data_IF_437048663870
#
_entry.id   IF_437048663870
#
_cell.length_a   1.000
_cell.length_b   1.000
_cell.length_c   1.000
_cell.angle_alpha   90.00
_cell.angle_beta   90.00
_cell.angle_gamma   90.00
#
_symmetry.space_group_name_H-M   'P 1'
#
loop_
_entity.id
_entity.type
_entity.pdbx_description
1 polymer ?
#
# COMPACT_ATOMS: atom_id res chain seq x y z
N UNK A 1 34.08 -16.73 -37.34
CA UNK A 1 32.67 -15.46 -36.93
C UNK A 1 33.21 -15.12 -35.34
N UNK A 2 33.96 -14.49 -35.26
CA UNK A 2 33.91 -13.75 -33.52
C UNK A 2 32.19 -13.94 -32.90
N UNK A 3 32.30 -14.19 -32.18
CA UNK A 3 30.83 -14.05 -31.11
C UNK A 3 31.35 -12.82 -30.44
N UNK A 4 30.41 -11.53 -30.77
CA UNK A 4 30.50 -10.61 -30.05
C UNK A 4 29.74 -10.75 -28.87
N UNK A 5 30.73 -10.29 -27.49
CA UNK A 5 30.46 -10.69 -26.40
C UNK A 5 30.04 -9.44 -25.87
N UNK A 6 28.44 -9.25 -25.82
CA UNK A 6 27.84 -7.92 -25.37
C UNK A 6 28.74 -7.95 -24.15
N UNK A 7 29.61 -6.51 -23.71
CA UNK A 7 29.84 -5.27 -22.73
C UNK A 7 29.10 -4.38 -22.01
N UNK A 8 28.18 -4.64 -21.26
CA UNK A 8 27.20 -3.90 -20.59
C UNK A 8 27.86 -2.06 -20.42
N UNK A 9 27.75 -1.48 -20.68
CA UNK A 9 27.81 -0.18 -20.37
C UNK A 9 27.95 0.32 -19.26
N UNK A 10 29.45 1.01 -18.67
CA UNK A 10 29.69 1.38 -17.00
C UNK A 10 28.96 2.57 -16.37
N UNK A 11 27.89 2.10 -15.95
CA UNK A 11 27.08 3.55 -15.10
C UNK A 11 28.41 4.31 -14.34
N UNK A 12 27.89 5.73 -14.06
CA UNK A 12 29.09 6.40 -13.27
C UNK A 12 28.38 6.11 -11.98
N UNK A 13 29.22 6.65 -10.69
CA UNK A 13 28.61 6.26 -9.58
C UNK A 13 27.55 7.47 -9.11
N UNK A 14 27.61 8.86 -9.46
CA UNK A 14 26.91 9.81 -9.48
C UNK A 14 25.53 9.25 -10.19
N UNK A 15 25.46 9.01 -10.98
CA UNK A 15 24.16 8.33 -11.66
C UNK A 15 23.34 7.44 -11.34
N UNK A 16 24.02 6.37 -10.65
CA UNK A 16 23.30 5.48 -9.59
C UNK A 16 23.40 6.08 -8.18
N UNK A 17 23.82 7.00 -7.98
CA UNK A 17 23.08 7.10 -6.50
C UNK A 17 21.96 8.03 -6.65
N UNK A 18 21.94 9.17 -7.59
CA UNK A 18 20.73 9.63 -7.92
C UNK A 18 19.60 9.18 -8.36
N UNK A 19 19.54 7.87 -8.82
CA UNK A 19 18.61 6.69 -9.27
C UNK A 19 17.94 6.30 -8.31
N UNK A 20 19.05 5.81 -6.96
CA UNK A 20 18.52 5.05 -6.10
C UNK A 20 17.95 5.84 -5.23
N UNK A 21 18.21 7.69 -5.26
CA UNK A 21 17.67 8.56 -4.17
C UNK A 21 16.05 8.71 -4.96
N UNK A 22 15.92 8.82 -5.63
CA UNK A 22 14.59 8.85 -6.72
C UNK A 22 13.79 7.73 -6.28
N UNK A 23 14.47 6.44 -6.41
CA UNK A 23 13.49 5.73 -6.13
C UNK A 23 13.52 5.59 -4.80
N UNK A 24 14.23 5.69 -4.05
CA UNK A 24 14.03 5.81 -2.23
C UNK A 24 13.09 6.79 -1.95
N UNK A 25 12.88 8.13 -2.38
CA UNK A 25 11.83 9.11 -2.26
C UNK A 25 10.32 8.70 -3.24
N UNK A 26 10.53 7.76 -4.08
CA UNK A 26 9.30 7.01 -4.52
C UNK A 26 8.55 5.99 -3.38
N UNK A 27 9.26 4.65 -3.46
CA UNK A 27 9.17 4.29 -2.28
C UNK A 27 8.31 4.87 -0.74
N UNK A 28 9.21 5.63 -0.62
CA UNK A 28 8.61 6.20 0.69
C UNK A 28 6.90 7.20 0.47
N UNK A 29 7.18 7.46 -0.85
CA UNK A 29 5.83 8.63 -1.13
C UNK A 29 4.82 7.51 -0.99
N UNK A 30 5.44 6.39 -1.66
CA UNK A 30 4.04 4.91 -2.34
C UNK A 30 3.82 4.29 -0.44
N UNK A 31 4.76 4.32 0.13
CA UNK A 31 4.40 3.55 1.56
C UNK A 31 3.81 4.70 2.84
N UNK A 32 4.31 5.93 2.66
CA UNK A 32 3.80 6.95 3.36
C UNK A 32 2.41 8.21 3.05
N UNK A 33 2.45 7.85 2.04
CA UNK A 33 1.93 8.93 1.04
C UNK A 33 0.15 9.09 1.88
N UNK A 34 -0.80 8.15 1.61
CA UNK A 34 -2.00 7.67 2.02
C UNK A 34 -1.95 7.97 3.46
N UNK A 35 -0.80 7.83 4.44
CA UNK A 35 -1.14 7.98 5.63
C UNK A 35 -0.63 9.24 6.38
N UNK A 36 0.61 9.88 5.88
CA UNK A 36 0.51 11.41 6.17
C UNK A 36 -1.01 12.19 5.42
N UNK A 37 -1.55 11.45 4.13
CA UNK A 37 -2.76 12.67 3.74
C UNK A 37 -4.30 12.55 4.69
N UNK A 38 -3.90 10.66 5.16
CA UNK A 38 -5.66 10.76 6.05
C UNK A 38 -5.10 11.07 7.67
N UNK A 39 -3.82 11.00 7.99
CA UNK A 39 -3.74 11.47 9.17
C UNK A 39 -4.16 12.82 9.25
N UNK A 40 -4.00 14.26 8.59
CA UNK A 40 -4.34 15.43 8.51
C UNK A 40 -5.21 15.46 8.83
N UNK A 41 -6.61 14.92 8.42
CA UNK A 41 -7.81 14.97 8.55
C UNK A 41 -7.98 14.62 9.97
N UNK A 42 -7.58 12.85 10.47
CA UNK A 42 -8.17 12.34 11.26
C UNK A 42 -7.23 12.73 12.73
N UNK A 43 -6.80 14.13 13.23
CA UNK A 43 -6.44 14.94 14.21
C UNK A 43 -7.82 15.51 14.20
N UNK A 44 -8.68 15.80 13.79
CA UNK A 44 -9.96 16.02 14.76
C UNK A 44 -10.74 14.99 15.47
N UNK A 45 -10.24 14.81 16.86
CA UNK A 45 -10.75 14.72 17.96
C UNK A 45 -11.58 15.62 18.03
N UNK A 46 -13.20 15.22 17.97
CA UNK A 46 -14.27 16.34 17.76
C UNK A 46 -14.63 16.49 19.21
N UNK A 47 -14.85 17.77 19.12
CA UNK A 47 -14.91 18.81 20.14
C UNK A 47 -16.22 18.70 21.32
N UNK A 48 -16.09 17.47 21.19
CA UNK A 48 -17.66 16.73 21.76
C UNK A 48 -17.04 15.74 23.03
N UNK A 49 -17.55 16.64 24.50
CA UNK A 49 -17.24 15.90 25.79
C UNK A 49 -17.44 14.64 25.22
N UNK A 50 -16.58 13.70 26.12
CA UNK A 50 -16.46 12.65 26.20
C UNK A 50 -17.67 11.89 26.74
N UNK A 51 -18.39 10.74 26.19
CA UNK A 51 -19.86 9.92 26.55
C UNK A 51 -18.93 9.39 28.09
N UNK A 52 -20.20 9.36 28.87
CA UNK A 52 -19.88 8.23 30.29
C UNK A 52 -19.83 6.96 29.76
N UNK A 53 -19.31 6.42 30.75
CA UNK A 53 -18.84 5.04 30.62
C UNK A 53 -20.11 3.60 31.12
N UNK A 54 -20.94 5.00 31.44
CA UNK A 54 -22.66 3.80 31.94
C UNK A 54 -23.14 3.81 30.61
N UNK A 55 -23.67 5.02 29.18
CA UNK A 55 -23.52 5.46 28.30
C UNK A 55 -23.24 4.63 27.51
N UNK A 56 -21.88 4.25 27.01
CA UNK A 56 -20.90 3.33 26.15
C UNK A 56 -22.04 2.22 25.78
N UNK A 57 -21.82 1.66 24.63
CA UNK A 57 -22.64 0.77 23.74
C UNK A 57 -21.44 -0.64 24.21
N UNK A 58 -20.80 -1.01 25.38
CA UNK A 58 -20.03 -1.82 25.78
C UNK A 58 -20.77 -2.92 26.58
N UNK A 59 -20.09 -3.85 26.68
CA UNK A 59 -20.95 -5.09 27.88
C UNK A 59 -20.62 -4.87 28.95
N UNK A 60 -21.23 -5.45 30.19
CA UNK A 60 -20.92 -5.27 31.49
C UNK A 60 -19.39 -5.67 31.97
N UNK A 61 -18.62 -6.47 31.68
CA UNK A 61 -17.70 -6.91 32.01
C UNK A 61 -16.91 -5.94 31.03
N UNK A 62 -16.77 -5.47 30.18
CA UNK A 62 -15.61 -4.55 29.46
C UNK A 62 -15.96 -3.38 30.04
N UNK A 63 -17.39 -3.04 30.95
CA UNK A 63 -17.42 -1.24 31.50
C UNK A 63 -16.08 -2.02 32.63
N UNK A 64 -16.68 -2.76 33.25
CA UNK A 64 -15.77 -2.97 34.63
C UNK A 64 -14.26 -3.12 34.41
N UNK A 65 -13.87 -3.14 33.57
CA UNK A 65 -12.35 -3.43 32.94
C UNK A 65 -11.83 -1.97 32.81
N UNK A 66 -12.73 -1.33 32.25
CA UNK A 66 -11.73 0.22 31.21
C UNK A 66 -12.34 0.81 32.81
N UNK A 67 -13.75 0.67 33.60
CA UNK A 67 -13.38 1.48 35.25
C UNK A 67 -12.07 1.15 35.50
N UNK A 68 -11.41 0.19 35.79
CA UNK A 68 -10.55 -0.36 36.81
C UNK A 68 -8.93 0.17 36.00
N UNK A 69 -8.99 0.45 34.65
CA UNK A 69 -8.48 0.74 34.08
C UNK A 69 -8.02 2.60 34.10
N UNK A 70 -8.63 3.21 34.10
CA UNK A 70 -9.42 4.52 34.29
C UNK A 70 -8.35 4.56 35.77
N UNK A 71 -9.16 4.36 36.74
CA UNK A 71 -8.88 4.48 38.15
C UNK A 71 -7.35 4.35 38.62
N UNK A 72 -6.92 3.03 37.98
CA UNK A 72 -5.33 3.00 37.87
C UNK A 72 -4.61 3.81 37.30
N UNK A 73 -4.83 5.27 36.63
CA UNK A 73 -4.44 5.92 35.52
C UNK A 73 -3.77 5.39 34.23
N UNK A 74 -4.21 4.36 33.68
CA UNK A 74 -3.59 3.47 32.66
C UNK A 74 -4.41 3.54 31.34
N UNK A 75 -5.60 4.57 31.62
CA UNK A 75 -6.10 5.17 30.16
C UNK A 75 -7.04 6.58 30.65
N UNK A 76 -7.56 7.13 30.07
CA UNK A 76 -8.83 8.21 30.74
C UNK A 76 -10.19 7.97 29.53
N UNK A 77 -11.30 8.65 30.00
CA UNK A 77 -12.33 8.56 29.88
C UNK A 77 -12.24 8.58 28.05
N UNK A 78 -11.51 9.57 27.44
CA UNK A 78 -11.46 10.16 26.12
C UNK A 78 -10.78 9.20 24.98
N UNK A 79 -10.01 8.30 26.01
CA UNK A 79 -8.99 7.52 24.90
C UNK A 79 -9.96 6.26 24.74
N UNK A 80 -10.69 5.59 26.29
CA UNK A 80 -11.81 5.00 25.69
C UNK A 80 -13.06 4.82 25.26
N UNK A 81 -13.38 6.38 25.10
CA UNK A 81 -14.37 6.82 24.19
C UNK A 81 -14.01 6.80 22.82
N UNK A 82 -12.74 6.85 21.97
CA UNK A 82 -12.34 6.89 21.22
C UNK A 82 -12.06 5.39 20.47
N UNK A 83 -11.51 4.89 21.58
CA UNK A 83 -11.38 3.34 21.56
C UNK A 83 -12.41 2.00 21.07
N UNK A 84 -13.89 2.86 21.73
CA UNK A 84 -14.93 2.01 21.77
C UNK A 84 -15.46 2.60 20.11
N UNK A 85 -15.51 3.94 19.94
CA UNK A 85 -15.75 4.35 18.78
C UNK A 85 -15.09 3.89 17.72
N UNK A 86 -13.97 3.25 17.13
CA UNK A 86 -13.19 3.00 16.42
C UNK A 86 -13.50 1.11 16.23
N UNK A 87 -13.79 0.87 17.22
CA UNK A 87 -13.86 -0.76 17.51
C UNK A 87 -15.62 -1.32 17.50
N UNK A 88 -16.57 -0.25 17.93
CA UNK A 88 -17.99 -0.36 18.12
C UNK A 88 -18.45 -0.89 16.26
N UNK A 89 -19.33 -2.26 16.55
CA UNK A 89 -19.95 -2.11 14.86
C UNK A 89 -20.88 -1.58 14.75
N UNK A 90 -21.32 -0.71 13.40
CA UNK A 90 -21.83 -0.16 13.35
C UNK A 90 -22.21 -0.71 11.85
N UNK A 91 -23.42 -0.67 11.18
CA UNK A 91 -23.96 -1.00 9.88
C UNK A 91 -23.17 -0.15 8.66
N UNK A 92 -22.95 1.02 8.80
CA UNK A 92 -22.40 2.06 8.03
C UNK A 92 -21.11 2.61 8.95
N UNK A 93 -20.26 1.46 9.35
CA UNK A 93 -19.02 1.81 9.90
C UNK A 93 -18.15 1.43 8.56
N UNK A 94 -18.53 0.64 7.60
CA UNK A 94 -17.70 0.49 6.32
C UNK A 94 -18.23 0.92 4.98
N UNK A 95 -18.55 2.19 4.72
CA UNK A 95 -19.16 2.36 3.42
C UNK A 95 -18.20 2.26 2.24
N UNK A 96 -18.37 1.39 1.48
CA UNK A 96 -17.70 0.94 0.18
C UNK A 96 -17.66 2.51 -0.83
N UNK A 97 -16.30 2.75 -0.69
CA UNK A 97 -16.14 3.72 -1.88
C UNK A 97 -16.12 2.93 -3.18
N UNK A 98 -17.47 2.88 -4.18
CA UNK A 98 -17.07 2.42 -5.69
C UNK A 98 -16.49 2.58 -6.46
N UNK A 99 -16.22 4.21 -6.33
CA UNK A 99 -14.72 4.74 -7.35
C UNK A 99 -13.65 3.97 -6.97
N UNK A 100 -13.41 4.53 -5.52
CA UNK A 100 -12.17 3.85 -5.33
C UNK A 100 -11.80 2.27 -5.26
N UNK A 101 -12.97 1.96 -5.21
CA UNK A 101 -13.06 0.39 -5.68
C UNK A 101 -12.59 -0.25 -7.51
N UNK A 102 -13.64 0.90 -7.84
CA UNK A 102 -13.40 0.78 -9.22
C UNK A 102 -11.62 1.40 -9.84
N UNK A 103 -11.27 1.98 -9.24
CA UNK A 103 -9.81 2.56 -9.52
C UNK A 103 -8.86 1.74 -9.26
N UNK A 104 -8.87 1.38 -7.89
CA UNK A 104 -7.91 -0.10 -7.85
C UNK A 104 -8.08 -1.61 -9.00
N UNK A 105 -9.12 -1.82 -9.39
CA UNK A 105 -9.46 -2.98 -10.32
C UNK A 105 -9.03 -2.46 -11.30
N UNK A 106 -8.75 -1.16 -12.15
CA UNK A 106 -8.66 -0.32 -13.50
C UNK A 106 -7.31 -0.50 -13.13
N UNK A 107 -6.25 -0.08 -12.10
CA UNK A 107 -4.75 0.11 -11.87
C UNK A 107 -4.22 -1.53 -11.96
N UNK A 108 -4.55 -2.34 -11.55
CA UNK A 108 -4.56 -3.63 -11.34
C UNK A 108 -4.53 -3.83 -13.17
N UNK A 109 -5.52 -4.37 -13.77
CA UNK A 109 -5.58 -4.74 -14.96
C UNK A 109 -4.73 -3.56 -16.20
N UNK A 110 -4.27 -2.28 -15.55
CA UNK A 110 -3.31 -1.42 -16.44
C UNK A 110 -2.21 -2.28 -16.42
N UNK A 111 -1.87 -2.55 -14.59
CA UNK A 111 -0.34 -3.22 -14.60
C UNK A 111 -0.62 -4.61 -15.40
N UNK A 112 -1.47 -5.40 -15.43
CA UNK A 112 -1.60 -6.63 -15.88
C UNK A 112 -1.72 -6.71 -17.55
N UNK A 113 -2.02 -5.39 -17.90
CA UNK A 113 -2.02 -5.63 -19.51
C UNK A 113 -0.64 -5.37 -19.70
N UNK A 114 -0.10 -3.84 -19.35
CA UNK A 114 1.55 -3.65 -19.69
C UNK A 114 2.62 -4.86 -19.36
N UNK A 115 2.25 -5.47 -18.58
CA UNK A 115 3.28 -6.86 -18.25
C UNK A 115 3.14 -8.29 -18.96
N UNK A 116 2.02 -8.03 -19.30
CA UNK A 116 1.81 -9.22 -20.52
C UNK A 116 2.39 -8.93 -21.66
N UNK A 117 1.79 -7.58 -22.05
CA UNK A 117 1.71 -7.18 -23.35
C UNK A 117 3.63 -7.17 -23.78
N UNK A 118 4.87 -6.50 -22.81
CA UNK A 118 6.21 -6.19 -22.65
C UNK A 118 6.84 -7.66 -22.65
N UNK A 119 5.96 -9.00 -22.09
CA UNK A 119 6.20 -10.21 -21.60
C UNK A 119 6.18 -10.91 -23.36
N UNK A 120 5.16 -10.75 -23.95
CA UNK A 120 5.18 -10.99 -25.23
C UNK A 120 5.97 -10.59 -26.12
N UNK A 121 6.52 -9.49 -26.27
CA UNK A 121 7.38 -8.64 -26.85
C UNK A 121 9.18 -9.55 -26.64
N UNK A 122 9.37 -9.45 -25.30
CA UNK A 122 10.49 -10.32 -25.10
C UNK A 122 11.36 -11.43 -25.63
N UNK A 123 9.46 -12.37 -25.04
CA UNK A 123 9.42 -13.88 -25.55
C UNK A 123 9.58 -13.80 -26.95
N UNK A 124 9.29 -13.25 -27.76
CA UNK A 124 9.35 -13.28 -29.42
C UNK A 124 10.52 -13.39 -29.87
N UNK A 125 11.53 -11.82 -29.64
CA UNK A 125 12.79 -11.90 -29.16
C UNK A 125 13.49 -12.50 -28.76
N UNK A 126 13.51 -13.27 -27.79
CA UNK A 126 14.10 -14.64 -27.55
C UNK A 126 14.27 -15.93 -28.53
N UNK A 127 12.78 -16.16 -28.68
CA UNK A 127 12.59 -17.31 -29.87
C UNK A 127 13.35 -16.87 -31.17
N UNK A 128 13.36 -15.25 -31.83
CA UNK A 128 14.04 -15.20 -33.07
C UNK A 128 15.47 -15.37 -32.42
N UNK A 129 16.02 -14.90 -31.47
CA UNK A 129 17.48 -15.24 -31.32
C UNK A 129 18.05 -16.39 -31.10
N UNK A 130 17.37 -17.19 -30.53
CA UNK A 130 17.50 -18.89 -30.24
C UNK A 130 17.06 -19.60 -31.63
N UNK A 131 16.19 -19.45 -32.26
CA UNK A 131 15.60 -20.77 -33.03
C UNK A 131 15.86 -19.92 -34.58
N UNK A 132 16.11 -18.74 -35.06
CA UNK A 132 15.98 -18.44 -36.27
C UNK A 132 17.58 -18.35 -36.83
N UNK A 133 18.51 -18.68 -35.77
CA UNK A 133 19.71 -18.42 -36.45
C UNK A 133 19.96 -20.67 -36.77
N UNK A 134 18.91 -21.31 -36.80
CA UNK A 134 18.71 -22.78 -36.99
C UNK A 134 18.43 -23.61 -38.36
N UNK A 135 18.02 -22.79 -39.01
CA UNK A 135 17.01 -23.54 -40.48
C UNK A 135 17.91 -22.52 -41.76
N UNK A 136 18.97 -22.43 -41.91
CA UNK A 136 19.93 -22.58 -43.42
C UNK A 136 21.22 -22.36 -43.27
N UNK A 137 21.83 -23.51 -43.18
CA UNK A 137 22.73 -23.95 -43.94
C UNK A 137 23.56 -25.44 -44.04
N UNK A 138 22.23 -26.34 -44.53
CA UNK A 138 22.70 -27.45 -44.99
C UNK A 138 23.22 -27.46 -46.12
N UNK A 139 24.40 -26.82 -46.63
CA UNK A 139 25.11 -27.48 -47.69
C UNK A 139 26.53 -27.30 -47.76
#
# INVERSE_FOLDING_TARGET
>A
MSAHIYEPPRQSAAGQLRDSLIILGLVFVVLFGVTLLVQSDAAGGGDEAPTPLAELPINATERQQYETMIERGVTDLEAVNAAVAANYERDDKYEINWLLLALTVASILIYLTVVVRMSLKEYREVVRERFDTRTGETR
#
